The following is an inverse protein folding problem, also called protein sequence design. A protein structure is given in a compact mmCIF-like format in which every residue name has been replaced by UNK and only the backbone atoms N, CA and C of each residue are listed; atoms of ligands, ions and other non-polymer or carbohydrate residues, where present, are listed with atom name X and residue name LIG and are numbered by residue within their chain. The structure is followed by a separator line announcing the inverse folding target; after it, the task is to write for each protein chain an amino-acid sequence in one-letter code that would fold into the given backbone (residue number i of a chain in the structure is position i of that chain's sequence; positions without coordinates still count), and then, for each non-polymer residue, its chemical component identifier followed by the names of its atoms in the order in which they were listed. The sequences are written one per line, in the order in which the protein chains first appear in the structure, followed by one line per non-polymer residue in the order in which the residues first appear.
data_IF_083559613890
#
_entry.id   IF_083559613890
#
_cell.length_a   1.000
_cell.length_b   1.000
_cell.length_c   1.000
_cell.angle_alpha   90.00
_cell.angle_beta   90.00
_cell.angle_gamma   90.00
#
_symmetry.space_group_name_H-M   'P 1'
#
loop_
_entity.id
_entity.type
_entity.pdbx_description
1 polymer ?
#
# COMPACT_ATOMS: atom_id res chain seq x y z
N UNK A 1 13.76 5.83 -0.43
CA UNK A 1 12.41 5.59 -0.44
C UNK A 1 12.01 5.77 -1.61
N UNK A 2 11.27 4.56 -2.04
CA UNK A 2 10.58 4.60 -3.60
C UNK A 2 9.18 4.81 -3.39
N UNK A 3 8.30 4.54 -3.99
CA UNK A 3 6.62 4.87 -3.69
C UNK A 3 6.28 6.20 -2.62
N UNK A 4 6.99 6.12 -1.27
CA UNK A 4 7.17 7.18 -0.16
C UNK A 4 6.45 8.42 -0.44
N UNK A 5 7.27 9.33 -2.01
CA UNK A 5 6.52 10.36 -2.17
C UNK A 5 5.84 10.84 -3.62
N UNK A 6 6.05 9.36 -4.29
CA UNK A 6 5.57 9.52 -5.28
C UNK A 6 6.60 10.53 -6.57
N UNK A 7 7.95 11.14 -6.25
CA UNK A 7 8.72 11.56 -6.77
C UNK A 7 9.26 10.93 -7.83
N UNK A 8 9.19 9.27 -7.79
CA UNK A 8 9.45 8.86 -8.75
C UNK A 8 8.40 7.91 -9.62
N UNK A 9 9.26 7.38 -10.29
CA UNK A 9 8.36 6.46 -11.78
C UNK A 9 7.84 5.44 -11.17
N UNK A 10 7.90 4.92 -9.26
CA UNK A 10 7.32 4.31 -8.40
C UNK A 10 6.14 4.45 -7.88
N UNK A 11 4.88 4.76 -8.45
CA UNK A 11 3.56 5.39 -7.91
C UNK A 11 2.47 4.84 -8.29
N UNK A 12 1.16 4.78 -7.75
CA UNK A 12 -0.15 4.15 -7.64
C UNK A 12 -0.56 5.42 -8.88
N UNK A 13 -1.06 4.33 -9.69
CA UNK A 13 -1.77 4.99 -11.08
C UNK A 13 -3.96 5.19 -10.36
N UNK A 14 -4.53 6.03 -10.92
CA UNK A 14 -5.96 6.38 -10.13
C UNK A 14 -6.48 4.72 -10.01
N UNK A 15 -6.94 4.97 -8.76
CA UNK A 15 -8.09 3.52 -8.50
C UNK A 15 -7.60 2.28 -8.03
N UNK A 16 -5.78 2.43 -8.47
CA UNK A 16 -4.87 1.41 -7.83
C UNK A 16 -5.18 1.57 -5.60
N UNK A 17 -4.85 0.65 -5.45
CA UNK A 17 -5.01 0.35 -4.00
C UNK A 17 -3.22 -0.08 -3.80
N UNK A 18 -2.72 0.39 -2.45
CA UNK A 18 -1.38 -0.23 -2.19
C UNK A 18 -1.68 -0.37 -0.13
N UNK A 19 -0.77 -1.55 0.37
CA UNK A 19 -0.81 -1.93 1.20
C UNK A 19 0.52 -1.20 1.75
N UNK A 20 0.36 -0.67 2.77
CA UNK A 20 2.30 0.05 3.30
C UNK A 20 2.35 0.39 4.36
N UNK A 21 3.67 -0.01 4.79
CA UNK A 21 4.21 0.25 6.03
C UNK A 21 4.77 1.62 6.46
N UNK A 22 4.40 2.66 5.38
CA UNK A 22 4.85 3.81 6.14
C UNK A 22 3.53 4.15 7.45
N UNK A 23 3.96 5.44 7.48
CA UNK A 23 3.14 6.13 8.38
C UNK A 23 2.09 7.14 7.75
N UNK A 24 1.96 7.40 6.46
CA UNK A 24 1.59 8.46 6.12
C UNK A 24 0.71 8.22 4.65
N UNK A 25 -0.77 8.38 4.72
CA UNK A 25 -1.73 7.93 3.44
C UNK A 25 -2.84 8.98 3.21
N UNK A 26 -2.54 10.54 3.65
CA UNK A 26 -3.35 11.55 2.78
C UNK A 26 -3.12 11.44 1.36
N UNK A 27 -3.79 11.87 0.62
CA UNK A 27 -4.44 11.86 -0.67
C UNK A 27 -2.73 12.45 -1.29
N UNK A 28 -3.21 11.50 -2.60
CA UNK A 28 -2.18 12.28 -3.58
C UNK A 28 -0.70 11.39 -3.05
N UNK A 29 -0.25 11.27 -1.82
CA UNK A 29 0.87 10.64 -1.38
C UNK A 29 2.00 9.66 -2.12
N UNK A 30 1.20 8.57 -2.25
CA UNK A 30 1.42 7.56 -3.21
C UNK A 30 1.60 7.76 -4.67
N UNK A 31 0.60 8.21 -4.92
CA UNK A 31 0.25 8.56 -6.80
C UNK A 31 -1.18 9.44 -6.62
N UNK A 32 -1.57 10.27 -7.44
CA UNK A 32 -2.77 10.99 -7.58
C UNK A 32 -4.05 10.01 -7.91
N UNK A 33 -4.93 10.02 -7.21
CA UNK A 33 -6.16 9.13 -7.38
C UNK A 33 -6.20 7.52 -6.78
N UNK A 34 -4.87 7.37 -6.15
CA UNK A 34 -4.88 5.97 -5.43
C UNK A 34 -5.42 6.26 -3.95
N UNK A 35 -5.14 4.86 -3.60
CA UNK A 35 -5.32 4.62 -2.39
C UNK A 35 -4.41 4.03 -1.72
N UNK A 36 -3.98 4.77 -0.32
CA UNK A 36 -3.02 3.91 0.45
C UNK A 36 -3.67 3.72 1.70
N UNK A 37 -3.05 2.04 2.25
CA UNK A 37 -3.92 1.52 3.68
C UNK A 37 -2.47 1.09 4.25
N UNK A 38 -2.44 2.48 5.50
CA UNK A 38 -1.33 1.73 6.68
C UNK A 38 -1.42 0.40 7.32
N UNK A 39 -0.85 -0.68 6.99
CA UNK A 39 -1.08 -1.61 8.11
C UNK A 39 0.15 -1.70 8.38
N UNK A 40 0.70 -3.35 9.06
CA UNK A 40 1.47 -3.65 9.73
C UNK A 40 2.05 -4.38 8.52
N UNK A 41 4.16 -4.96 8.89
CA UNK A 41 4.34 -5.85 8.00
C UNK A 41 4.16 -7.46 7.72
N UNK A 42 3.68 -7.55 8.88
CA UNK A 42 2.74 -9.00 8.52
C UNK A 42 1.40 -8.69 7.49
N UNK A 43 0.60 -7.83 7.77
CA UNK A 43 -0.28 -7.82 6.79
C UNK A 43 0.20 -7.49 5.41
N UNK A 44 1.03 -6.59 5.17
CA UNK A 44 1.36 -6.09 4.25
C UNK A 44 2.03 -7.61 3.45
N UNK A 45 2.59 -8.48 4.17
CA UNK A 45 3.37 -9.89 3.66
C UNK A 45 1.94 -10.59 3.14
N UNK A 46 0.89 -10.66 4.00
CA UNK A 46 -0.27 -11.29 3.40
C UNK A 46 -0.90 -10.79 2.32
N UNK A 47 -1.46 -9.72 2.55
CA UNK A 47 -1.78 -9.16 1.15
C UNK A 47 -1.03 -8.92 -0.18
N UNK A 48 0.40 -8.97 -0.38
CA UNK A 48 1.16 -9.33 -0.99
C UNK A 48 1.54 -10.85 -1.87
N UNK A 49 1.19 -11.62 -0.93
CA UNK A 49 1.16 -13.48 -1.18
C UNK A 49 -0.34 -13.53 -1.61
N UNK A 50 -1.90 -13.12 -0.96
CA UNK A 50 -2.79 -13.00 -1.63
C UNK A 50 -2.76 -12.71 -2.74
N UNK A 51 -2.37 -11.17 -3.14
CA UNK A 51 -2.85 -10.40 -4.49
C UNK A 51 -3.80 -9.28 -4.26
N UNK A 52 -4.68 -9.64 -3.39
CA UNK A 52 -5.34 -8.58 -2.19
C UNK A 52 -5.39 -8.22 -1.20
N UNK A 53 -6.32 -7.55 -0.57
CA UNK A 53 -6.10 -7.04 0.65
C UNK A 53 -6.92 -9.12 1.66
N UNK A 54 -6.65 -8.94 2.78
CA UNK A 54 -6.79 -10.40 3.41
C UNK A 54 -6.93 -10.08 5.00
N UNK A 55 -7.06 -10.76 5.75
CA UNK A 55 -6.63 -10.64 6.94
C UNK A 55 -5.14 -11.52 7.58
N UNK A 56 -4.49 -10.57 8.31
CA UNK A 56 -3.45 -11.39 8.51
C UNK A 56 -3.66 -12.59 9.57
N UNK A 57 -5.21 -12.51 10.38
CA UNK A 57 -5.22 -13.54 11.51
C UNK A 57 -5.56 -15.00 10.82
N UNK A 58 -5.86 -15.35 9.00
CA UNK A 58 -5.77 -16.44 8.94
C UNK A 58 -4.64 -16.97 8.19
N UNK A 59 -3.53 -16.02 8.42
CA UNK A 59 -2.41 -16.89 8.12
C UNK A 59 -1.10 -17.76 8.97
N UNK A 60 -1.78 -17.22 10.43
CA UNK A 60 -0.96 -17.32 11.76
C UNK A 60 -1.34 -18.64 12.11
#
# INVERSE_FOLDING_TARGET
CSMCLAMNPDRLLPGEHCASTSNRNFEGRQGHGGRTHLVSPAMAAAAAIAGHFVDVRDWV
#
